data_IF_829332457738
#
_entry.id   IF_829332457738
#
_cell.length_a   1.000
_cell.length_b   1.000
_cell.length_c   1.000
_cell.angle_alpha   90.00
_cell.angle_beta   90.00
_cell.angle_gamma   90.00
#
_symmetry.space_group_name_H-M   'P 1'
#
loop_
_entity.id
_entity.type
_entity.pdbx_description
1 polymer ?
#
# COMPACT_ATOMS: atom_id res chain seq x y z
N UNK A 1 35.70 14.41 28.80
CA UNK A 1 34.97 13.71 28.18
C UNK A 1 33.85 13.85 27.36
N UNK A 2 33.63 13.37 25.61
CA UNK A 2 32.63 13.44 25.33
C UNK A 2 32.05 12.57 25.03
N UNK A 3 30.64 12.70 25.42
CA UNK A 3 29.08 11.42 24.89
C UNK A 3 28.37 12.59 24.07
N UNK A 4 27.95 12.43 23.29
CA UNK A 4 26.78 12.70 22.32
C UNK A 4 26.07 11.53 21.88
N UNK A 5 25.05 11.95 22.91
CA UNK A 5 23.89 11.08 22.29
C UNK A 5 22.24 11.46 21.65
N UNK A 6 22.31 11.14 20.43
CA UNK A 6 21.32 11.99 19.34
C UNK A 6 19.33 11.96 19.95
N UNK A 7 19.13 12.85 19.31
CA UNK A 7 17.97 13.07 18.87
C UNK A 7 17.03 11.64 18.92
N UNK A 8 16.54 10.76 19.81
CA UNK A 8 15.23 9.99 19.58
C UNK A 8 14.36 10.51 19.32
N UNK A 9 13.45 10.72 17.80
CA UNK A 9 12.19 10.97 17.79
C UNK A 9 11.09 10.01 18.26
N UNK A 10 10.80 10.56 19.36
CA UNK A 10 9.35 9.53 20.07
C UNK A 10 8.49 9.94 18.85
N UNK A 11 8.61 8.67 18.09
CA UNK A 11 7.12 8.10 17.56
C UNK A 11 6.03 7.77 18.93
N UNK A 12 6.26 8.55 19.65
CA UNK A 12 4.94 8.21 21.35
C UNK A 12 3.80 6.94 20.48
N UNK A 13 4.60 5.72 21.05
CA UNK A 13 3.66 4.80 21.38
C UNK A 13 3.00 4.94 22.36
N UNK A 14 1.61 5.61 21.91
CA UNK A 14 0.42 5.59 22.56
C UNK A 14 -0.33 4.20 23.44
N UNK A 15 0.30 3.97 24.52
CA UNK A 15 -0.61 3.10 25.12
C UNK A 15 -1.29 1.71 24.43
N UNK A 16 -0.74 1.18 23.26
CA UNK A 16 -1.73 0.27 22.54
C UNK A 16 -1.94 -1.04 23.28
N UNK A 17 -3.50 -1.31 24.00
CA UNK A 17 -4.14 -2.35 24.19
C UNK A 17 -3.58 -2.97 22.78
N UNK A 18 -2.82 -3.80 22.79
CA UNK A 18 -2.87 -5.04 21.73
C UNK A 18 -3.39 -5.06 20.61
N UNK A 19 -2.87 -4.18 19.56
CA UNK A 19 -3.15 -3.55 18.36
C UNK A 19 -3.02 -5.24 17.33
N UNK A 20 -4.89 -5.80 17.70
CA UNK A 20 -4.89 -6.47 16.38
C UNK A 20 -5.49 -6.56 15.24
N UNK A 21 -4.97 -5.95 14.42
CA UNK A 21 -5.23 -5.91 13.05
C UNK A 21 -6.70 -6.90 12.57
N UNK A 22 -6.33 -8.10 12.85
CA UNK A 22 -7.34 -9.31 12.57
C UNK A 22 -8.55 -8.73 12.93
N UNK A 23 -8.84 -8.60 14.28
CA UNK A 23 -10.07 -8.44 15.14
C UNK A 23 -10.39 -6.82 14.40
N UNK A 24 -9.91 -6.04 13.85
CA UNK A 24 -10.19 -4.82 13.32
C UNK A 24 -10.57 -5.08 12.19
N UNK A 25 -9.92 -5.71 11.14
CA UNK A 25 -10.15 -6.08 10.01
C UNK A 25 -11.55 -7.09 9.74
N UNK A 26 -11.62 -8.32 10.67
CA UNK A 26 -13.02 -8.46 10.86
C UNK A 26 -13.92 -7.72 10.98
N UNK A 27 -14.32 -6.86 11.94
CA UNK A 27 -15.14 -5.88 12.68
C UNK A 27 -15.45 -4.91 11.68
N UNK A 28 -14.83 -4.48 10.62
CA UNK A 28 -14.64 -3.70 9.46
C UNK A 28 -15.73 -4.47 8.14
N UNK A 29 -14.94 -5.98 8.23
CA UNK A 29 -16.13 -6.32 6.99
C UNK A 29 -17.53 -6.99 7.34
N UNK A 30 -17.30 -7.17 8.36
CA UNK A 30 -18.70 -7.24 9.12
C UNK A 30 -20.13 -6.39 8.94
N UNK A 31 -19.24 -5.00 8.74
CA UNK A 31 -20.22 -3.97 8.22
C UNK A 31 -20.74 -3.97 7.12
N UNK A 32 -19.94 -4.82 6.24
CA UNK A 32 -20.40 -5.14 4.53
C UNK A 32 -20.24 -3.74 3.86
N UNK A 33 -19.88 -2.23 4.84
CA UNK A 33 -20.79 -1.25 4.25
C UNK A 33 -19.30 -0.55 3.19
N UNK A 34 -18.31 -1.43 2.58
CA UNK A 34 -17.19 -1.20 1.51
C UNK A 34 -16.13 0.09 2.16
N UNK A 35 -15.59 0.58 1.35
CA UNK A 35 -14.28 1.54 1.50
C UNK A 35 -14.97 2.98 1.39
N UNK A 36 -15.99 2.71 0.41
CA UNK A 36 -16.88 4.25 0.02
C UNK A 36 -17.51 4.46 1.10
N UNK A 37 -17.89 4.27 1.86
CA UNK A 37 -18.62 4.77 2.92
C UNK A 37 -18.00 5.43 4.11
N UNK A 38 -16.83 5.07 4.34
CA UNK A 38 -15.67 5.87 4.97
C UNK A 38 -15.40 7.11 4.36
N UNK A 39 -15.30 7.41 3.05
CA UNK A 39 -15.22 9.03 2.51
C UNK A 39 -16.61 9.92 2.67
N UNK A 40 -17.56 9.17 2.79
CA UNK A 40 -18.80 10.17 2.50
C UNK A 40 -19.21 10.17 3.97
N UNK A 41 -18.58 9.30 5.17
CA UNK A 41 -18.86 9.89 6.63
C UNK A 41 -17.95 10.84 6.76
N UNK A 42 -17.16 11.40 5.90
CA UNK A 42 -15.90 12.18 6.17
C UNK A 42 -15.27 12.34 7.24
N UNK A 43 -14.24 11.18 7.45
CA UNK A 43 -13.45 10.85 8.47
C UNK A 43 -12.59 11.52 8.01
N UNK A 44 -11.48 11.63 9.44
CA UNK A 44 -10.72 12.64 8.71
C UNK A 44 -9.41 11.84 9.41
N UNK A 45 -9.30 10.42 9.66
CA UNK A 45 -7.93 10.18 10.46
C UNK A 45 -8.38 8.72 9.39
N UNK A 46 -7.96 8.07 8.92
CA UNK A 46 -7.67 6.56 8.22
C UNK A 46 -7.42 5.44 9.40
N UNK A 47 -7.72 4.74 9.68
CA UNK A 47 -8.41 3.34 10.29
C UNK A 47 -6.96 2.70 10.27
N UNK A 48 -6.25 2.61 11.38
CA UNK A 48 -5.07 1.57 11.43
C UNK A 48 -4.80 0.44 10.09
N UNK A 49 -6.18 -0.09 10.13
CA UNK A 49 -6.27 -1.22 9.75
C UNK A 49 -5.85 -0.96 7.75
N UNK A 50 -5.90 0.40 7.70
CA UNK A 50 -5.54 0.25 5.98
C UNK A 50 -3.97 0.80 6.22
N UNK A 51 -3.29 1.10 7.30
CA UNK A 51 -2.32 1.88 7.09
C UNK A 51 -1.26 0.25 6.81
N UNK A 52 -0.35 0.86 5.99
CA UNK A 52 0.80 -0.24 5.42
C UNK A 52 1.76 -0.03 6.94
N UNK A 53 2.47 -0.85 7.92
CA UNK A 53 3.48 -0.74 8.69
C UNK A 53 4.81 -0.84 7.51
N UNK A 54 5.54 0.14 7.77
CA UNK A 54 6.85 -0.23 6.96
C UNK A 54 7.97 -1.34 7.77
N UNK A 55 7.30 -2.03 6.89
CA UNK A 55 8.44 -3.68 7.82
C UNK A 55 9.53 -3.89 6.66
N UNK A 56 9.55 -3.01 5.68
CA UNK A 56 11.33 -2.85 5.07
C UNK A 56 10.68 -1.76 4.47
N UNK A 57 11.67 -1.02 4.48
CA UNK A 57 11.82 0.10 3.11
C UNK A 57 10.98 -0.21 1.97
N UNK A 58 10.01 0.69 1.55
CA UNK A 58 9.48 0.32 0.41
C UNK A 58 10.37 1.41 -0.16
N UNK A 59 11.54 0.85 -0.63
CA UNK A 59 12.13 1.55 -1.30
C UNK A 59 11.38 2.09 -2.65
N UNK A 60 11.11 3.63 -2.13
CA UNK A 60 10.04 4.68 -2.60
C UNK A 60 10.26 4.01 -3.83
N UNK A 61 9.48 3.64 -4.71
CA UNK A 61 9.37 3.39 -6.19
C UNK A 61 9.23 4.54 -7.03
N UNK A 62 9.50 5.42 -6.45
CA UNK A 62 10.15 6.94 -6.61
C UNK A 62 11.89 6.62 -7.31
N UNK A 63 12.03 5.91 -7.82
CA UNK A 63 13.26 5.43 -8.87
C UNK A 63 12.44 5.49 -9.90
N UNK A 64 11.17 6.75 -10.25
CA UNK A 64 11.10 6.31 -11.96
C UNK A 64 12.64 7.21 -12.93
N UNK A 65 13.56 5.83 -12.67
CA UNK A 65 14.64 6.32 -13.61
C UNK A 65 15.02 5.17 -14.29
N UNK A 66 14.35 4.01 -13.84
CA UNK A 66 14.38 3.12 -15.57
C UNK A 66 12.80 3.55 -15.95
N UNK A 67 13.25 3.98 -17.30
CA UNK A 67 12.10 3.67 -18.51
C UNK A 67 11.16 2.34 -18.53
N UNK A 68 10.78 1.94 -17.36
CA UNK A 68 10.42 0.35 -17.48
C UNK A 68 8.64 1.15 -18.64
N UNK A 69 8.58 0.53 -19.84
CA UNK A 69 7.45 0.42 -20.79
C UNK A 69 7.11 -0.78 -20.62
N UNK A 70 5.96 -1.13 -20.00
CA UNK A 70 5.42 -2.57 -20.24
C UNK A 70 4.78 -2.38 -22.03
N UNK A 71 5.76 -3.50 -22.75
CA UNK A 71 5.09 -3.51 -24.27
C UNK A 71 3.62 -3.49 -24.40
N UNK A 72 3.24 -2.64 -25.56
CA UNK A 72 1.80 -3.23 -26.35
C UNK A 72 2.02 -4.08 -27.43
N UNK A 73 1.74 -5.13 -27.51
CA UNK A 73 1.67 -6.10 -29.03
C UNK A 73 -0.03 -5.91 -29.17
N UNK A 74 0.52 -5.11 -30.46
CA UNK A 74 -0.99 -5.20 -31.34
C UNK A 74 -0.77 -6.55 -32.29
N UNK A 75 -2.03 -7.42 -32.32
CA UNK A 75 -2.52 -8.52 -32.73
C UNK A 75 -2.96 -8.42 -34.43
N UNK A 76 -3.20 -7.06 -34.84
CA UNK A 76 -3.69 -6.98 -35.96
C UNK A 76 -3.34 -7.57 -37.20
N UNK A 77 -3.61 -8.39 -38.42
CA UNK A 77 -2.79 -9.12 -39.32
C UNK A 77 -2.49 -10.04 -39.03
N UNK A 78 -2.43 -11.06 -37.90
CA UNK A 78 -1.90 -12.37 -37.79
C UNK A 78 -2.75 -13.33 -38.53
N UNK A 79 -4.07 -13.02 -39.10
CA UNK A 79 -4.59 -14.19 -39.82
C UNK A 79 -4.03 -14.21 -41.19
N UNK A 80 -3.34 -13.56 -41.85
CA UNK A 80 -3.16 -13.35 -43.35
C UNK A 80 -2.26 -14.37 -43.84
N UNK A 81 -1.46 -15.26 -42.81
CA UNK A 81 -0.15 -16.15 -43.76
C UNK A 81 -1.12 -17.63 -43.69
N UNK A 82 -1.34 -17.90 -45.06
CA UNK A 82 -0.88 -19.57 -45.32
C UNK A 82 -0.16 -20.32 -44.93
N UNK A 83 -0.26 -20.72 -43.62
CA UNK A 83 1.22 -22.05 -43.81
C UNK A 83 1.53 -22.61 -45.16
N UNK A 84 2.78 -21.94 -45.49
CA UNK A 84 3.37 -22.27 -46.99
C UNK A 84 4.50 -23.47 -46.09
N UNK A 85 4.06 -25.43 -46.31
CA UNK A 85 4.61 -25.92 -45.95
C UNK A 85 6.11 -26.54 -46.98
#
# INVERSE_FOLDING_TARGET
>A
MKMVVSRTNHYQATNEKHYDKMRQLKAFDDTKAGVKVLVYAGITKVPQIFIIQPKKKLESSDKYGSQFIFPVIDLEGMDEEPIKR
#
